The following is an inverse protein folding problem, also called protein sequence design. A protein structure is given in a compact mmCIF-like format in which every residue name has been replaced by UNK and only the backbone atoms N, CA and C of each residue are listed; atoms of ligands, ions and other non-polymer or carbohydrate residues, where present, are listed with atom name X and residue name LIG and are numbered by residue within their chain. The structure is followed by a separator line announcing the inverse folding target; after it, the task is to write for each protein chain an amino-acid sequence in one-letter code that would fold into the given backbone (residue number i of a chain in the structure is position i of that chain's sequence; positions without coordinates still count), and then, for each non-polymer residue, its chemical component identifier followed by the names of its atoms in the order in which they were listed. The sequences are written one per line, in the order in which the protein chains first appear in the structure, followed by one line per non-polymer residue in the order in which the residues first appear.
data_IF_537389557084
#
_entry.id   IF_537389557084
#
_cell.length_a   1.000
_cell.length_b   1.000
_cell.length_c   1.000
_cell.angle_alpha   90.00
_cell.angle_beta   90.00
_cell.angle_gamma   90.00
#
_symmetry.space_group_name_H-M   'P 1'
#
loop_
_entity.id
_entity.type
_entity.pdbx_description
1 polymer ?
#
# COMPACT_ATOMS: atom_id res chain seq x y z
N UNK A 1 50.36 0.61 -35.58
CA UNK A 1 49.11 0.21 -36.38
C UNK A 1 48.28 -0.49 -34.73
N UNK A 2 46.65 -0.32 -34.96
CA UNK A 2 46.13 -0.69 -33.60
C UNK A 2 45.93 -1.86 -33.44
N UNK A 3 45.90 -2.80 -32.30
CA UNK A 3 44.71 -3.55 -32.16
C UNK A 3 44.96 -4.81 -33.05
N UNK A 4 44.86 -6.02 -32.44
CA UNK A 4 44.26 -6.25 -30.92
C UNK A 4 43.26 -7.67 -30.61
N UNK A 5 43.71 -8.68 -30.61
CA UNK A 5 42.71 -10.32 -30.14
C UNK A 5 42.29 -10.27 -29.56
N UNK A 6 41.05 -10.76 -30.31
CA UNK A 6 39.83 -11.26 -28.75
C UNK A 6 40.11 -11.92 -27.94
N UNK A 7 39.73 -11.57 -26.39
CA UNK A 7 40.32 -12.34 -25.32
C UNK A 7 38.36 -12.37 -24.72
N UNK A 8 37.51 -13.07 -24.85
CA UNK A 8 36.38 -13.25 -23.99
C UNK A 8 36.84 -13.72 -22.86
N UNK A 9 35.79 -13.61 -21.52
CA UNK A 9 35.55 -14.30 -20.80
C UNK A 9 34.98 -13.31 -19.13
N UNK A 10 33.89 -13.59 -19.41
CA UNK A 10 32.99 -13.88 -17.90
C UNK A 10 33.44 -12.89 -16.70
N UNK A 11 32.13 -12.20 -16.20
CA UNK A 11 31.80 -11.88 -14.88
C UNK A 11 30.37 -12.33 -14.57
N UNK A 12 29.90 -13.19 -14.19
CA UNK A 12 30.07 -13.74 -12.80
C UNK A 12 29.06 -12.79 -11.98
N UNK A 13 27.71 -13.70 -11.87
CA UNK A 13 26.58 -13.71 -10.91
C UNK A 13 26.85 -12.47 -9.59
N UNK A 14 25.59 -11.79 -10.08
CA UNK A 14 25.06 -11.02 -8.87
C UNK A 14 23.01 -11.78 -8.39
N UNK A 15 22.87 -12.39 -8.25
CA UNK A 15 21.44 -13.18 -7.87
C UNK A 15 20.81 -11.99 -7.18
N UNK A 16 19.79 -11.32 -7.88
CA UNK A 16 18.71 -10.67 -7.20
C UNK A 16 17.88 -11.19 -6.15
N UNK A 17 18.63 -11.45 -4.84
CA UNK A 17 17.42 -11.81 -3.86
C UNK A 17 16.31 -11.16 -3.76
N UNK A 18 15.74 -11.87 -4.18
CA UNK A 18 13.67 -11.55 -4.05
C UNK A 18 14.04 -11.99 -3.24
N UNK A 19 14.30 -10.43 -2.19
CA UNK A 19 13.50 -10.21 -0.64
C UNK A 19 12.18 -10.50 -0.48
N UNK A 20 11.24 -11.50 -0.67
CA UNK A 20 10.24 -11.75 -0.03
C UNK A 20 10.02 -10.96 1.06
N UNK A 21 9.46 -9.87 0.80
CA UNK A 21 9.08 -9.28 2.08
C UNK A 21 7.60 -10.26 2.63
N UNK A 22 7.92 -10.63 3.54
CA UNK A 22 7.17 -11.18 4.24
C UNK A 22 5.81 -10.22 4.49
N UNK A 23 4.86 -10.44 3.68
CA UNK A 23 3.34 -9.19 3.69
C UNK A 23 3.47 -9.80 5.80
N UNK A 24 3.28 -8.63 6.15
CA UNK A 24 2.98 -8.53 7.59
C UNK A 24 1.69 -9.71 7.87
N UNK A 25 1.87 -10.53 8.67
CA UNK A 25 0.77 -11.56 9.20
C UNK A 25 0.13 -10.30 9.58
N UNK A 26 -1.41 -9.30 9.64
CA UNK A 26 -1.83 -8.99 10.10
C UNK A 26 -3.43 -9.40 9.63
N UNK A 27 -3.55 -10.55 8.86
CA UNK A 27 -4.77 -11.39 8.94
C UNK A 27 -5.29 -11.60 10.45
N UNK A 28 -5.83 -11.23 11.20
CA UNK A 28 -6.47 -11.20 12.88
C UNK A 28 -8.05 -12.35 11.92
N UNK A 29 -8.19 -13.78 12.40
CA UNK A 29 -9.24 -14.51 11.83
C UNK A 29 -10.59 -14.12 12.15
N UNK A 30 -10.87 -13.16 13.31
CA UNK A 30 -11.89 -13.00 13.96
C UNK A 30 -13.21 -11.53 13.39
N UNK A 31 -12.49 -11.34 12.08
CA UNK A 31 -13.15 -10.28 11.37
C UNK A 31 -14.25 -11.10 10.34
N UNK A 32 -15.50 -10.86 10.48
CA UNK A 32 -16.42 -11.95 9.68
C UNK A 32 -16.32 -11.57 7.98
N UNK A 33 -15.99 -10.19 8.44
CA UNK A 33 -16.26 -9.07 7.02
C UNK A 33 -14.82 -9.41 6.22
N UNK A 34 -15.50 -9.14 4.68
CA UNK A 34 -14.29 -9.37 3.84
C UNK A 34 -13.27 -8.01 3.87
N UNK A 35 -11.93 -7.22 4.71
CA UNK A 35 -11.30 -6.28 4.96
C UNK A 35 -9.72 -6.13 4.24
N UNK A 36 -9.88 -5.03 3.69
CA UNK A 36 -8.28 -4.85 2.99
C UNK A 36 -7.93 -4.15 4.17
N UNK A 37 -6.35 -4.60 4.23
CA UNK A 37 -5.46 -3.94 4.83
C UNK A 37 -4.61 -3.17 3.49
N UNK A 38 -4.35 -1.64 4.46
CA UNK A 38 -4.07 -0.72 3.45
C UNK A 38 -2.39 -0.37 3.68
N UNK A 39 -2.17 -0.33 5.14
CA UNK A 39 -0.75 0.17 5.42
C UNK A 39 -0.68 0.21 7.20
N UNK A 40 0.57 0.14 7.45
CA UNK A 40 0.83 0.33 8.76
C UNK A 40 1.58 2.16 9.14
N UNK A 41 0.59 2.59 9.81
CA UNK A 41 1.33 4.08 10.47
C UNK A 41 1.57 4.44 11.72
N UNK A 42 2.82 4.84 12.15
CA UNK A 42 3.62 5.07 13.13
C UNK A 42 2.43 5.48 14.02
N UNK A 43 1.67 6.45 13.59
CA UNK A 43 0.75 6.24 15.12
C UNK A 43 -0.37 6.24 15.10
N UNK A 44 -1.52 6.41 15.96
CA UNK A 44 -2.82 5.44 15.93
C UNK A 44 -3.71 7.12 15.20
N UNK A 45 -3.29 7.96 15.37
CA UNK A 45 -4.06 9.32 14.85
C UNK A 45 -3.81 9.36 13.54
N UNK A 46 -2.52 9.22 13.03
CA UNK A 46 -2.78 9.10 11.58
C UNK A 46 -3.29 7.98 10.96
N UNK A 47 -3.65 6.90 11.39
CA UNK A 47 -4.01 5.74 11.04
C UNK A 47 -5.99 5.96 10.83
N UNK A 48 -5.92 6.48 12.14
CA UNK A 48 -7.53 6.81 12.27
C UNK A 48 -8.00 8.13 11.08
N UNK A 49 -7.05 9.00 11.22
CA UNK A 49 -7.11 10.21 10.51
C UNK A 49 -7.32 9.68 8.39
N UNK A 50 -6.90 8.91 7.91
CA UNK A 50 -6.31 8.05 6.36
C UNK A 50 -8.04 7.23 6.88
N UNK A 51 -8.37 6.49 7.65
CA UNK A 51 -9.48 5.58 7.72
C UNK A 51 -10.62 6.65 7.52
N UNK A 52 -10.91 7.50 8.42
CA UNK A 52 -12.11 8.76 8.02
C UNK A 52 -11.79 9.20 6.81
N UNK A 53 -10.79 9.67 6.16
CA UNK A 53 -11.01 9.71 5.02
C UNK A 53 -11.19 9.12 3.97
N UNK A 54 -11.09 7.80 3.88
CA UNK A 54 -11.02 6.28 2.90
C UNK A 54 -13.50 6.37 3.41
N UNK A 55 -13.56 6.85 4.49
CA UNK A 55 -14.77 6.71 4.58
C UNK A 55 -15.72 8.27 3.83
N UNK A 56 -15.36 8.86 4.11
CA UNK A 56 -15.48 10.91 3.45
C UNK A 56 -15.20 10.79 1.97
N UNK A 57 -14.00 9.96 1.53
CA UNK A 57 -13.69 9.46 -0.30
C UNK A 57 -14.83 8.34 -0.36
N UNK A 58 -15.95 7.71 0.29
CA UNK A 58 -16.73 6.67 0.13
C UNK A 58 -15.55 4.94 -0.56
N UNK A 59 -14.92 5.18 0.13
CA UNK A 59 -13.98 3.58 -0.31
C UNK A 59 -14.11 2.76 0.71
N UNK A 60 -14.22 3.23 2.36
CA UNK A 60 -14.69 2.18 3.04
C UNK A 60 -16.19 2.46 3.46
N UNK A 61 -16.71 1.61 3.79
CA UNK A 61 -18.01 1.80 4.52
C UNK A 61 -18.07 2.66 5.81
N UNK A 62 -19.31 3.04 6.38
CA UNK A 62 -19.02 4.01 7.31
C UNK A 62 -18.71 3.45 8.50
N UNK A 63 -18.44 3.88 9.86
CA UNK A 63 -17.60 2.92 10.79
C UNK A 63 -16.91 1.75 10.13
N UNK A 64 -16.24 1.65 9.01
CA UNK A 64 -16.34 0.29 8.27
C UNK A 64 -14.53 0.24 8.66
N UNK A 65 -13.73 1.04 8.88
CA UNK A 65 -12.15 0.86 9.20
C UNK A 65 -11.87 0.81 10.45
N UNK A 66 -10.81 0.33 10.84
CA UNK A 66 -10.10 -0.38 12.38
C UNK A 66 -8.54 -0.33 12.19
N UNK A 67 -8.05 0.64 13.18
CA UNK A 67 -6.93 1.02 13.53
C UNK A 67 -5.90 -0.40 14.34
N UNK A 68 -5.88 -1.75 14.20
CA UNK A 68 -4.96 -2.15 14.60
C UNK A 68 -3.83 -2.04 14.99
N UNK A 69 -2.99 -2.40 16.17
CA UNK A 69 -1.63 -2.21 16.58
C UNK A 69 -1.47 -3.57 15.87
N UNK A 70 -0.34 -3.05 14.52
CA UNK A 70 0.54 -4.15 13.95
C UNK A 70 2.07 -4.17 14.09
N UNK A 71 3.13 -4.64 13.95
CA UNK A 71 4.65 -4.87 14.15
C UNK A 71 5.06 -3.71 14.21
N UNK A 72 5.07 -2.07 13.85
CA UNK A 72 5.69 -1.88 13.77
C UNK A 72 4.60 0.40 13.57
N UNK A 73 3.04 -0.27 14.62
CA UNK A 73 2.65 1.03 14.06
C UNK A 73 1.28 0.69 14.87
N UNK A 74 0.17 1.02 13.71
CA UNK A 74 -1.03 1.34 13.59
C UNK A 74 -1.52 0.70 12.41
N UNK A 75 -2.61 -0.58 12.16
CA UNK A 75 -2.28 -1.46 10.65
C UNK A 75 -3.77 -0.46 10.21
N UNK A 76 -4.01 0.32 9.10
CA UNK A 76 -5.25 0.32 8.48
C UNK A 76 -5.93 -0.80 7.98
N UNK A 77 -6.92 -1.08 8.47
CA UNK A 77 -7.86 -2.45 7.36
C UNK A 77 -9.18 -1.61 7.71
N UNK A 78 -10.12 -1.95 6.46
CA UNK A 78 -11.54 -1.36 5.99
C UNK A 78 -11.81 -2.17 4.87
N UNK A 79 -13.36 -2.01 5.80
CA UNK A 79 -14.39 -2.37 4.72
C UNK A 79 -14.67 -1.85 3.37
N UNK A 80 -14.45 -2.31 2.47
CA UNK A 80 -14.64 -1.87 1.27
C UNK A 80 -16.03 -1.47 0.52
N UNK A 81 -16.39 -0.35 0.43
CA UNK A 81 -18.14 0.06 0.11
C UNK A 81 -18.90 -0.78 -1.33
N UNK A 82 -17.54 -0.79 -2.07
CA UNK A 82 -18.27 -1.41 -3.80
C UNK A 82 -19.09 -0.15 -4.00
N UNK A 83 -18.57 1.20 -3.86
CA UNK A 83 -19.05 2.35 -4.54
C UNK A 83 -18.14 2.36 -5.31
N UNK A 84 -18.66 3.18 -6.64
CA UNK A 84 -17.56 3.85 -7.72
C UNK A 84 -16.86 5.28 -6.95
N UNK A 85 -15.85 5.21 -7.23
CA UNK A 85 -14.82 6.37 -6.89
C UNK A 85 -13.58 6.67 -8.22
N UNK A 86 -13.43 7.84 -7.68
CA UNK A 86 -12.11 8.03 -8.80
C UNK A 86 -11.45 9.19 -7.95
N UNK A 87 -9.87 8.90 -8.18
CA UNK A 87 -9.03 10.08 -7.44
C UNK A 87 -9.43 10.21 -5.93
N UNK A 88 -9.89 9.36 -5.37
CA UNK A 88 -10.64 9.38 -4.09
C UNK A 88 -8.94 9.64 -3.24
N UNK A 89 -8.80 10.38 -2.68
CA UNK A 89 -7.71 10.88 -1.33
C UNK A 89 -7.83 10.47 -0.42
N UNK A 90 -7.00 9.42 0.42
CA UNK A 90 -6.71 8.70 1.28
C UNK A 90 -5.47 9.37 2.28
N UNK A 91 -4.40 9.22 1.85
CA UNK A 91 -3.03 10.01 2.73
C UNK A 91 -2.04 10.22 2.33
N UNK A 92 -0.97 10.75 2.71
CA UNK A 92 -0.11 11.29 2.09
C UNK A 92 1.12 10.16 3.08
N UNK A 93 1.95 9.84 2.16
CA UNK A 93 3.37 8.74 2.87
C UNK A 93 4.44 10.02 2.72
N UNK A 94 5.79 9.45 3.07
CA UNK A 94 6.62 10.03 3.19
C UNK A 94 7.97 9.98 2.04
N UNK A 95 7.43 8.50 1.75
CA UNK A 95 8.04 8.14 0.23
C UNK A 95 7.53 7.15 -0.48
N UNK A 96 7.54 7.67 -1.73
CA UNK A 96 6.70 6.66 -2.87
C UNK A 96 6.47 5.68 -2.78
N UNK A 97 7.72 4.70 -2.24
CA UNK A 97 7.52 3.10 -2.22
C UNK A 97 6.65 3.08 -0.78
N UNK A 98 6.30 3.91 -0.07
CA UNK A 98 5.51 3.61 1.05
C UNK A 98 3.92 3.59 0.24
N UNK A 99 3.93 5.52 -0.69
CA UNK A 99 2.36 5.17 -1.32
C UNK A 99 2.22 4.19 -2.15
N UNK A 100 3.07 3.52 -3.00
CA UNK A 100 2.67 2.21 -3.84
C UNK A 100 2.50 1.14 -3.01
N UNK A 101 3.44 0.58 -2.15
CA UNK A 101 2.95 -0.55 -1.10
C UNK A 101 1.40 0.09 -0.23
N UNK A 102 0.83 0.99 -0.04
CA UNK A 102 -0.33 1.00 0.56
C UNK A 102 -1.23 0.75 -0.78
N UNK A 103 -0.98 1.22 -1.86
CA UNK A 103 -1.83 1.57 -3.25
C UNK A 103 -2.09 -0.06 -3.78
N UNK A 104 -1.01 -0.93 -3.60
CA UNK A 104 -0.99 -2.35 -3.89
C UNK A 104 -1.70 -3.20 -3.19
N UNK A 105 -1.59 -3.00 -1.71
CA UNK A 105 -2.10 -3.81 -0.51
C UNK A 105 -3.96 -3.59 -0.76
N UNK A 106 -4.03 -2.46 -0.99
CA UNK A 106 -5.64 -2.22 -1.51
C UNK A 106 -6.24 -2.83 -2.25
N UNK A 107 -5.51 -2.67 -3.43
CA UNK A 107 -5.83 -3.53 -4.93
C UNK A 107 -5.52 -5.45 -4.88
N UNK A 108 -4.59 -5.64 -3.85
CA UNK A 108 -4.71 -6.71 -3.63
C UNK A 108 -5.18 -7.49 -2.41
N UNK A 109 -6.28 -6.89 -1.59
CA UNK A 109 -6.98 -7.20 -0.57
C UNK A 109 -8.23 -7.81 -1.28
N UNK A 110 -8.38 -8.54 -0.41
CA UNK A 110 -9.61 -9.89 -0.16
C UNK A 110 -11.22 -9.18 0.85
N UNK A 111 -12.67 -8.18 -0.21
CA UNK A 111 -12.28 -7.85 -1.06
C UNK A 111 -11.03 -6.74 -1.57
N UNK A 112 -10.83 -6.48 -3.13
CA UNK A 112 -10.04 -5.02 -3.37
C UNK A 112 -10.85 -3.90 -2.83
N UNK A 113 -10.22 -2.96 -2.33
CA UNK A 113 -10.88 -1.80 -1.59
C UNK A 113 -10.78 -1.06 -3.04
N UNK A 114 -9.93 -1.10 -4.15
CA UNK A 114 -9.81 -0.03 -5.38
C UNK A 114 -9.61 -1.50 -6.52
N UNK A 115 -9.39 -0.70 -7.63
CA UNK A 115 -8.91 -1.74 -9.11
C UNK A 115 -7.79 -0.51 -9.27
N UNK A 116 -7.67 0.38 -8.96
CA UNK A 116 -5.96 0.85 -9.26
C UNK A 116 -5.70 2.29 -8.40
N UNK A 117 -4.58 2.26 -8.68
CA UNK A 117 -3.92 3.78 -8.06
C UNK A 117 -2.92 4.70 -8.46
N UNK A 118 -2.77 5.97 -7.93
CA UNK A 118 -1.77 6.62 -8.11
C UNK A 118 -1.02 7.38 -7.05
N UNK A 119 0.37 7.78 -7.24
CA UNK A 119 0.88 8.32 -6.43
C UNK A 119 1.03 9.27 -6.89
N UNK A 120 1.00 10.50 -6.76
CA UNK A 120 1.44 11.90 -7.07
C UNK A 120 2.11 12.57 -6.06
N UNK A 121 3.33 13.52 -6.63
CA UNK A 121 3.92 14.22 -5.15
C UNK A 121 3.09 15.15 -4.52
N UNK A 122 2.97 15.16 -3.62
CA UNK A 122 2.29 16.44 -2.43
C UNK A 122 3.42 17.26 -1.73
N UNK A 123 2.52 17.95 -1.14
CA UNK A 123 3.84 18.86 -0.07
C UNK A 123 4.75 18.44 0.92
N UNK A 124 4.30 17.32 1.22
CA UNK A 124 5.26 16.68 2.18
C UNK A 124 5.56 15.27 1.80
N UNK A 125 5.25 14.78 0.95
CA UNK A 125 5.61 13.63 0.49
C UNK A 125 4.89 12.78 -0.65
N UNK A 126 4.22 11.66 -0.72
CA UNK A 126 3.29 11.34 -1.63
C UNK A 126 2.09 11.05 -1.52
N UNK A 127 1.17 11.29 -2.30
CA UNK A 127 -0.50 11.62 -2.12
C UNK A 127 -0.72 10.24 -2.79
N UNK A 128 -1.98 9.74 -1.77
CA UNK A 128 -2.49 8.17 -2.37
C UNK A 128 -3.47 8.71 -3.03
N UNK A 129 -4.20 8.01 -4.13
CA UNK A 129 -5.13 8.50 -4.65
C UNK A 129 -5.73 7.06 -5.59
N UNK A 130 -6.70 7.27 -5.38
CA UNK A 130 -7.45 5.51 -4.84
C UNK A 130 -8.93 5.61 -6.63
N UNK A 131 -9.11 4.61 -7.35
CA UNK A 131 -10.10 4.65 -8.46
C UNK A 131 -11.02 3.06 -8.08
N UNK A 132 -11.70 2.61 -7.92
CA UNK A 132 -12.81 1.77 -7.86
C UNK A 132 -13.31 0.98 -9.45
#
# INVERSE_FOLDING_TARGET
MSAGSRIAAIAAVGAAAAVALAAPASASTDWPVPTAYVFTFPTLDECVTAGVRAEDGNVFTFAGFTCRPGIAGYDLIGEPTGASFTDAYLFTTATLTDCQTAGTNGEAASPAAWNSHTCRSGFTGYDLLVTS
#
